data_IF_158626507260
#
_entry.id   IF_158626507260
#
_cell.length_a   1.000
_cell.length_b   1.000
_cell.length_c   1.000
_cell.angle_alpha   90.00
_cell.angle_beta   90.00
_cell.angle_gamma   90.00
#
_symmetry.space_group_name_H-M   'P 1'
#
loop_
_entity.id
_entity.type
_entity.pdbx_description
1 polymer ?
#
# COMPACT_ATOMS: atom_id res chain seq x y z
N UNK A 1 2.81 9.46 18.90
CA UNK A 1 3.47 9.53 17.63
C UNK A 1 3.01 10.92 16.82
N UNK A 2 4.30 11.44 16.35
CA UNK A 2 3.26 13.25 16.20
C UNK A 2 2.74 13.07 14.71
N UNK A 3 2.17 13.86 14.18
CA UNK A 3 1.47 14.02 13.15
C UNK A 3 3.06 13.94 11.76
N UNK A 4 3.96 14.70 12.45
CA UNK A 4 4.96 14.13 10.78
C UNK A 4 6.36 13.46 11.27
N UNK A 5 5.70 11.99 12.30
CA UNK A 5 6.40 11.08 12.20
C UNK A 5 5.24 10.17 11.36
N UNK A 6 3.98 10.15 11.82
CA UNK A 6 3.13 9.69 10.93
C UNK A 6 3.49 9.70 9.21
N UNK A 7 3.75 10.46 8.42
CA UNK A 7 3.20 10.81 7.51
C UNK A 7 5.13 10.59 7.02
N UNK A 8 6.20 10.55 7.57
CA UNK A 8 7.70 9.67 7.68
C UNK A 8 6.93 8.37 7.49
N UNK A 9 6.35 7.64 8.26
CA UNK A 9 6.18 6.42 8.55
C UNK A 9 5.78 5.88 7.22
N UNK A 10 4.52 6.53 6.85
CA UNK A 10 3.66 6.16 5.56
C UNK A 10 4.82 6.43 4.57
N UNK A 11 5.68 7.14 3.93
CA UNK A 11 6.70 7.31 3.21
C UNK A 11 8.12 6.07 3.14
N UNK A 12 8.34 5.96 4.27
CA UNK A 12 8.87 4.82 3.97
C UNK A 12 8.59 3.43 4.09
N UNK A 13 7.15 3.16 4.66
CA UNK A 13 6.57 2.11 3.81
C UNK A 13 5.99 1.83 2.27
N UNK A 14 5.75 3.02 2.15
CA UNK A 14 5.76 3.29 0.48
C UNK A 14 6.91 3.29 -0.18
N UNK A 15 8.23 3.50 -0.37
CA UNK A 15 9.68 2.99 -0.33
C UNK A 15 9.34 1.69 -0.80
N UNK A 16 9.37 0.69 1.07
CA UNK A 16 9.68 -0.62 0.93
C UNK A 16 8.85 -1.54 0.17
N UNK A 17 7.41 -1.29 -0.36
CA UNK A 17 6.97 -1.63 -1.26
C UNK A 17 7.54 -1.14 -3.05
N UNK A 18 7.53 -0.45 -2.87
CA UNK A 18 8.36 -0.05 -4.52
C UNK A 18 9.59 -1.22 -4.40
N UNK A 19 10.30 -1.20 -3.63
CA UNK A 19 11.20 -1.83 -3.67
C UNK A 19 11.19 -3.59 -3.90
N UNK A 20 10.11 -4.09 -2.96
CA UNK A 20 9.22 -5.43 -3.30
C UNK A 20 8.38 -5.84 -3.96
N UNK A 21 8.00 -4.65 -4.87
CA UNK A 21 7.39 -4.65 -6.65
C UNK A 21 8.61 -4.86 -7.50
N UNK A 22 9.74 -4.05 -7.33
CA UNK A 22 10.83 -4.37 -8.11
C UNK A 22 11.36 -5.56 -8.08
N UNK A 23 11.89 -6.05 -6.88
CA UNK A 23 12.44 -7.74 -6.77
C UNK A 23 11.07 -8.85 -6.90
N UNK A 24 9.83 -8.24 -7.46
CA UNK A 24 8.71 -9.14 -7.67
C UNK A 24 8.85 -10.02 -9.02
N UNK A 25 9.37 -11.31 -9.12
CA UNK A 25 8.84 -11.99 -10.52
C UNK A 25 7.54 -12.30 -11.22
N UNK A 26 6.38 -12.14 -9.74
CA UNK A 26 5.42 -12.70 -10.02
C UNK A 26 4.61 -11.46 -10.29
N UNK A 27 3.99 -11.42 -11.80
CA UNK A 27 3.42 -10.02 -11.71
C UNK A 27 2.25 -9.52 -11.24
N UNK A 28 1.33 -10.95 -10.82
CA UNK A 28 0.35 -10.38 -9.49
C UNK A 28 1.09 -10.04 -8.08
N UNK A 29 1.88 -10.36 -8.03
CA UNK A 29 3.01 -10.13 -6.57
C UNK A 29 3.58 -9.02 -6.58
N UNK A 30 4.01 -8.47 -8.02
CA UNK A 30 4.62 -6.62 -8.39
C UNK A 30 2.97 -5.78 -7.88
N UNK A 31 1.89 -6.37 -8.21
CA UNK A 31 0.56 -5.35 -8.74
C UNK A 31 0.47 -5.41 -7.32
N UNK A 32 0.56 -5.99 -6.19
CA UNK A 32 -0.37 -5.70 -5.09
C UNK A 32 1.00 -5.01 -4.12
N UNK A 33 2.03 -5.09 -4.29
CA UNK A 33 2.93 -4.57 -3.77
C UNK A 33 3.26 -2.99 -4.12
N UNK A 34 2.74 -2.60 -5.42
CA UNK A 34 2.42 -1.51 -6.18
C UNK A 34 1.12 -0.57 -5.48
N UNK A 35 0.11 -1.59 -5.31
CA UNK A 35 -1.34 -0.98 -5.10
C UNK A 35 -0.57 -0.55 -3.24
N UNK A 36 -0.03 -1.64 -2.42
CA UNK A 36 0.37 -0.90 -0.90
C UNK A 36 1.35 0.44 -1.08
N UNK A 37 2.30 0.70 -2.16
CA UNK A 37 2.86 1.55 -2.56
C UNK A 37 2.46 3.09 -2.42
N UNK A 38 1.12 2.88 -3.46
CA UNK A 38 -0.03 4.07 -3.52
C UNK A 38 -0.82 4.44 -2.23
N UNK A 39 -1.39 3.12 -1.86
CA UNK A 39 -1.89 3.63 -0.31
C UNK A 39 -1.31 4.08 0.67
N UNK A 40 -0.02 3.59 0.58
CA UNK A 40 0.84 4.66 1.85
C UNK A 40 1.13 5.73 1.45
N UNK A 41 1.32 5.99 0.36
CA UNK A 41 1.63 7.46 -0.66
C UNK A 41 0.29 8.40 -0.48
N UNK A 42 -1.24 7.80 -0.34
CA UNK A 42 -1.51 8.64 0.04
C UNK A 42 -2.73 8.77 1.41
N UNK A 43 -2.06 7.82 2.57
CA UNK A 43 -2.01 8.20 3.86
C UNK A 43 -0.76 8.78 4.26
N UNK A 44 0.47 9.20 3.36
CA UNK A 44 1.63 9.97 3.93
C UNK A 44 0.56 11.20 3.72
N UNK A 45 0.04 11.66 2.55
CA UNK A 45 -0.22 12.99 2.05
C UNK A 45 -1.68 13.33 2.50
N UNK A 46 -1.97 12.76 3.68
CA UNK A 46 -3.12 12.94 4.40
C UNK A 46 -4.46 12.73 3.51
N UNK A 47 -4.22 12.97 2.55
CA UNK A 47 -5.33 12.90 1.59
C UNK A 47 -6.88 12.61 1.59
N UNK A 48 -7.00 11.21 2.77
CA UNK A 48 -8.44 10.89 3.20
C UNK A 48 -9.13 10.23 2.29
N UNK A 49 -7.93 9.65 1.13
CA UNK A 49 -8.80 8.83 0.42
C UNK A 49 -8.29 7.04 0.70
N UNK A 50 -9.81 6.78 1.26
CA UNK A 50 -10.14 5.01 1.89
C UNK A 50 -10.02 4.30 0.29
N UNK A 51 -9.27 3.89 -0.40
CA UNK A 51 -8.77 3.14 -0.98
C UNK A 51 -9.64 2.13 -0.36
N UNK A 52 -10.75 1.24 -1.73
CA UNK A 52 -11.80 0.39 -0.91
C UNK A 52 -11.13 -0.79 -0.39
N UNK A 53 -11.14 -0.56 1.15
CA UNK A 53 -10.70 -1.38 2.51
C UNK A 53 -11.39 -2.86 1.89
N UNK A 54 -10.99 -4.14 1.48
CA UNK A 54 -12.10 -5.24 1.79
C UNK A 54 -13.06 -5.56 1.41
N UNK A 55 -13.60 -5.28 0.18
CA UNK A 55 -15.31 -5.40 0.17
C UNK A 55 -15.01 -6.65 -1.62
N UNK A 56 -13.52 -6.89 -1.95
CA UNK A 56 -13.91 -8.12 -2.92
C UNK A 56 -12.99 -9.44 -2.37
N UNK A 57 -12.05 -9.88 -1.45
CA UNK A 57 -11.98 -10.92 -1.33
C UNK A 57 -13.48 -11.65 -0.28
N UNK A 58 -14.54 -11.21 -0.27
CA UNK A 58 -15.60 -12.16 -0.02
C UNK A 58 -15.57 -13.27 -0.69
N UNK A 59 -14.44 -14.37 -0.03
CA UNK A 59 -15.64 -15.88 0.15
C UNK A 59 -16.10 -16.51 -0.95
N UNK A 60 -15.54 -17.27 -2.02
CA UNK A 60 -16.15 -18.26 -3.15
C UNK A 60 -15.28 -19.56 -2.52
N UNK A 61 -15.51 -20.08 -1.28
CA UNK A 61 -15.41 -21.22 -1.18
C UNK A 61 -16.21 -21.89 -2.48
N UNK A 62 -16.21 -22.08 -3.28
CA UNK A 62 -17.27 -23.40 -4.12
C UNK A 62 -16.14 -23.75 -5.17
#
# INVERSE_FOLDING_TARGET
MEAEDRQSYFLKMAQEARFLAEEATDDRVRTLHLEMAIRYELRAEGSGITGPADDEFSDDKD
#
